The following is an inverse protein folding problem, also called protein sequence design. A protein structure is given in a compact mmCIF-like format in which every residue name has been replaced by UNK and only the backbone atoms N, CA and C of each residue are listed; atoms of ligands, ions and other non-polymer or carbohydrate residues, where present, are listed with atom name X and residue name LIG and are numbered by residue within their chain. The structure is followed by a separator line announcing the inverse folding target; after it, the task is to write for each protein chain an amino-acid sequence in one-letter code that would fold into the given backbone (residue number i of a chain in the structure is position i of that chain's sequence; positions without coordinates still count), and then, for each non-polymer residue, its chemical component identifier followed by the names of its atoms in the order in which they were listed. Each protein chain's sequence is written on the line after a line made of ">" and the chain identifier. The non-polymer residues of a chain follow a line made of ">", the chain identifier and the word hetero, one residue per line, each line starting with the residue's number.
data_IF_716913426197
#
_entry.id   IF_716913426197
#
_cell.length_a   1.000
_cell.length_b   1.000
_cell.length_c   1.000
_cell.angle_alpha   90.00
_cell.angle_beta   90.00
_cell.angle_gamma   90.00
#
_symmetry.space_group_name_H-M   'P 1'
#
loop_
_entity.id
_entity.type
_entity.pdbx_description
1 polymer ?
#
# COMPACT_ATOMS: atom_id res chain seq x y z
N UNK A 1 12.07 10.63 -4.62
CA UNK A 1 12.25 9.42 -4.12
C UNK A 1 13.10 9.10 -3.12
N UNK A 2 13.71 10.04 -2.14
CA UNK A 2 14.71 9.66 -1.51
C UNK A 2 13.63 9.26 0.01
N UNK A 3 14.20 7.91 0.79
CA UNK A 3 13.63 7.69 1.44
C UNK A 3 14.41 8.45 3.02
N UNK A 4 13.43 8.75 3.73
CA UNK A 4 14.19 9.53 4.71
C UNK A 4 14.10 8.94 5.80
N UNK A 5 13.04 7.81 6.60
CA UNK A 5 13.06 6.86 7.24
C UNK A 5 12.57 5.49 6.84
N UNK A 6 13.01 4.37 7.28
CA UNK A 6 12.27 3.03 6.79
C UNK A 6 13.02 2.31 8.35
N UNK A 7 11.80 1.87 8.99
CA UNK A 7 12.20 1.01 10.35
C UNK A 7 11.51 -0.28 10.30
N UNK A 8 11.58 -1.52 10.72
CA UNK A 8 11.07 -2.69 11.03
C UNK A 8 11.14 -3.37 12.28
N UNK A 9 10.49 -3.66 13.10
CA UNK A 9 10.33 -3.96 14.56
C UNK A 9 9.90 -5.44 14.05
N UNK A 10 10.32 -6.61 15.25
CA UNK A 10 11.35 -6.32 15.97
C UNK A 10 12.98 -6.33 14.73
N UNK A 11 14.06 -5.72 15.52
CA UNK A 11 15.02 -5.12 14.61
C UNK A 11 16.23 -6.27 14.87
N UNK A 12 17.61 -6.04 14.83
CA UNK A 12 18.41 -6.84 15.30
C UNK A 12 19.57 -5.97 15.52
N UNK A 13 20.78 -5.86 16.15
CA UNK A 13 22.18 -5.44 16.32
C UNK A 13 22.93 -6.34 15.45
N UNK A 14 23.58 -5.13 13.86
CA UNK A 14 24.31 -5.68 13.31
C UNK A 14 25.68 -6.09 13.66
N UNK A 15 25.65 -5.16 14.47
CA UNK A 15 27.30 -5.81 15.09
C UNK A 15 27.27 -7.27 15.82
N UNK A 16 25.51 -8.08 16.30
CA UNK A 16 26.05 -9.10 16.37
C UNK A 16 24.57 -9.75 15.53
N UNK A 17 24.73 -9.69 14.33
CA UNK A 17 23.65 -9.80 13.48
C UNK A 17 23.20 -11.73 13.25
N UNK A 18 24.24 -12.44 13.79
CA UNK A 18 23.94 -13.76 14.24
C UNK A 18 23.30 -14.07 15.33
N UNK A 19 22.85 -13.12 16.30
CA UNK A 19 22.25 -13.90 17.51
C UNK A 19 20.60 -13.63 16.94
N UNK A 20 20.34 -14.33 17.51
CA UNK A 20 18.94 -14.69 17.02
C UNK A 20 17.91 -13.75 18.66
N UNK A 21 17.43 -12.51 18.52
CA UNK A 21 17.40 -11.44 20.09
C UNK A 21 15.89 -11.37 19.55
N UNK A 22 14.50 -12.03 18.90
CA UNK A 22 13.46 -12.80 19.15
C UNK A 22 13.35 -13.69 20.42
N UNK A 23 12.66 -13.20 21.03
CA UNK A 23 11.53 -14.50 22.05
C UNK A 23 11.36 -15.73 21.52
N UNK A 24 10.57 -15.42 20.50
CA UNK A 24 9.99 -16.64 19.87
C UNK A 24 10.61 -17.08 19.14
N UNK A 25 11.15 -17.01 18.69
CA UNK A 25 12.30 -17.83 17.47
C UNK A 25 13.54 -17.92 18.07
N UNK A 26 13.75 -17.61 19.57
CA UNK A 26 14.71 -18.34 20.57
C UNK A 26 14.57 -19.70 21.20
N UNK A 27 12.86 -19.26 21.97
CA UNK A 27 12.40 -20.62 22.54
C UNK A 27 12.35 -21.34 21.16
N UNK A 28 12.05 -21.25 19.89
CA UNK A 28 11.56 -22.18 19.45
C UNK A 28 13.45 -23.17 18.97
N UNK A 29 14.22 -22.29 18.89
CA UNK A 29 15.43 -22.85 18.69
C UNK A 29 16.24 -23.72 19.97
N UNK A 30 15.59 -23.32 21.03
CA UNK A 30 15.93 -24.09 22.56
C UNK A 30 15.30 -25.21 22.30
N UNK A 31 13.87 -25.34 21.94
CA UNK A 31 13.08 -26.24 22.03
C UNK A 31 13.84 -27.33 20.69
N UNK A 32 14.03 -27.29 19.94
CA UNK A 32 14.69 -28.29 18.86
C UNK A 32 16.15 -28.46 19.32
N UNK A 33 17.13 -27.71 20.01
CA UNK A 33 18.40 -27.79 19.99
C UNK A 33 17.86 -29.04 21.92
N UNK A 34 17.07 -28.91 22.11
CA UNK A 34 17.08 -29.85 23.60
C UNK A 34 16.22 -31.26 22.76
N UNK A 35 15.54 -31.33 21.61
CA UNK A 35 15.03 -32.54 21.37
C UNK A 35 16.01 -33.36 20.18
N UNK A 36 16.82 -32.79 19.61
CA UNK A 36 17.98 -33.26 18.88
C UNK A 36 19.53 -32.84 18.28
N UNK A 37 19.55 -31.70 19.34
CA UNK A 37 21.08 -31.19 19.73
C UNK A 37 21.24 -30.02 18.18
N UNK A 38 22.10 -28.81 19.08
CA UNK A 38 22.49 -27.82 18.62
C UNK A 38 23.39 -28.42 17.15
N UNK A 39 24.04 -29.50 17.03
CA UNK A 39 24.76 -29.81 16.06
C UNK A 39 23.86 -30.90 14.89
N UNK A 40 22.34 -31.35 15.08
CA UNK A 40 21.69 -31.98 14.33
C UNK A 40 21.11 -30.60 12.94
N UNK A 41 21.30 -30.92 11.76
CA UNK A 41 20.71 -30.69 10.45
C UNK A 41 19.60 -30.05 10.49
N UNK A 42 18.62 -30.52 11.45
CA UNK A 42 17.13 -29.45 11.85
C UNK A 42 17.23 -28.05 12.96
N UNK A 43 18.34 -28.31 13.71
CA UNK A 43 18.79 -27.28 14.24
C UNK A 43 19.64 -26.08 12.88
N UNK A 44 20.46 -26.34 12.72
CA UNK A 44 20.51 -25.83 12.04
C UNK A 44 20.05 -24.66 10.75
N UNK A 45 19.04 -25.28 10.40
CA UNK A 45 18.17 -25.19 9.63
C UNK A 45 17.53 -24.00 10.17
N UNK A 46 16.73 -24.61 10.92
CA UNK A 46 16.10 -23.74 11.79
C UNK A 46 16.56 -22.30 12.54
N UNK A 47 17.99 -22.68 12.76
CA UNK A 47 18.45 -21.18 12.84
C UNK A 47 18.57 -20.55 12.10
N UNK A 48 18.92 -21.22 10.61
CA UNK A 48 19.24 -19.97 9.41
C UNK A 48 17.76 -19.66 9.23
N UNK A 49 16.55 -19.88 9.06
CA UNK A 49 15.36 -19.98 8.86
C UNK A 49 14.95 -18.48 9.97
N UNK A 50 15.00 -18.86 11.15
CA UNK A 50 14.82 -17.47 12.15
C UNK A 50 15.94 -16.72 11.98
N UNK A 51 17.11 -16.68 11.49
CA UNK A 51 18.18 -15.28 11.25
C UNK A 51 17.28 -14.80 10.11
N UNK A 52 16.88 -15.71 8.83
CA UNK A 52 16.29 -15.05 7.87
C UNK A 52 14.64 -14.50 8.14
N UNK A 53 14.17 -14.55 8.76
CA UNK A 53 12.79 -14.23 9.43
C UNK A 53 13.22 -12.86 10.10
N UNK A 54 14.52 -12.67 11.21
CA UNK A 54 14.50 -11.65 12.03
C UNK A 54 15.29 -9.80 10.82
N UNK A 55 15.99 -10.93 9.93
CA UNK A 55 16.81 -9.61 9.08
C UNK A 55 15.93 -8.93 7.88
N UNK A 56 14.87 -9.81 8.26
CA UNK A 56 13.82 -9.60 7.07
C UNK A 56 13.03 -8.37 6.82
N UNK A 57 13.58 -7.59 6.13
CA UNK A 57 12.95 -6.01 5.94
C UNK A 57 11.66 -5.52 5.59
N UNK A 58 10.52 -5.84 6.41
CA UNK A 58 9.11 -5.88 6.26
C UNK A 58 8.55 -4.85 5.04
N UNK A 59 8.85 -3.77 5.65
CA UNK A 59 8.45 -2.62 4.55
C UNK A 59 8.50 -2.52 2.83
N UNK A 60 9.91 -3.85 2.93
CA UNK A 60 10.58 -4.26 1.42
C UNK A 60 9.83 -5.58 0.91
N UNK A 61 9.89 -6.57 2.01
CA UNK A 61 9.81 -8.15 1.98
C UNK A 61 8.35 -8.34 1.86
N UNK A 62 7.50 -7.83 2.66
CA UNK A 62 6.24 -8.44 2.68
C UNK A 62 4.79 -7.77 2.48
N UNK A 63 4.19 -8.22 1.62
CA UNK A 63 3.30 -7.73 0.78
C UNK A 63 1.62 -7.85 1.52
N UNK A 64 0.74 -6.72 2.15
CA UNK A 64 -0.08 -6.57 2.87
C UNK A 64 -1.37 -6.03 1.50
N UNK A 65 -2.44 -6.03 1.91
CA UNK A 65 -3.56 -5.49 1.43
C UNK A 65 -3.74 -4.23 2.00
N UNK A 66 -3.50 -3.05 1.45
CA UNK A 66 -3.39 -1.40 1.66
C UNK A 66 -4.96 -1.78 2.06
N UNK A 67 -5.95 -1.85 1.49
CA UNK A 67 -7.16 -1.50 2.42
C UNK A 67 -7.93 0.17 2.04
N UNK A 68 -8.42 0.97 2.71
CA UNK A 68 -8.45 2.06 2.37
C UNK A 68 -7.15 3.01 2.68
N UNK A 69 -5.84 3.11 2.65
CA UNK A 69 -5.49 3.93 2.16
C UNK A 69 -5.10 3.85 0.60
N UNK A 70 -5.51 2.75 -0.26
CA UNK A 70 -5.20 2.55 -1.69
C UNK A 70 -6.62 3.74 -1.89
N UNK A 71 -7.57 4.27 -2.03
CA UNK A 71 -8.93 4.87 -2.02
C UNK A 71 -7.95 6.24 -2.38
N UNK A 72 -7.41 7.24 -2.39
CA UNK A 72 -6.90 8.31 -2.71
C UNK A 72 -6.35 7.77 -4.05
N UNK A 73 -5.84 6.70 -4.26
CA UNK A 73 -4.83 6.52 -6.00
C UNK A 73 -6.62 6.11 -6.49
N UNK A 74 -7.13 5.35 -6.32
CA UNK A 74 -8.26 5.19 -6.95
C UNK A 74 -9.09 6.60 -7.97
N UNK A 75 -9.59 7.54 -6.57
CA UNK A 75 -10.46 8.85 -6.72
C UNK A 75 -9.12 9.74 -7.92
N UNK A 76 -7.81 9.46 -7.71
CA UNK A 76 -7.17 9.61 -8.93
C UNK A 76 -7.02 9.36 -10.04
N UNK A 77 -6.89 8.52 -9.76
CA UNK A 77 -7.61 7.74 -11.56
C UNK A 77 -8.56 7.91 -11.78
N UNK A 78 -9.98 7.81 -11.27
CA UNK A 78 -11.31 8.27 -11.69
C UNK A 78 -11.17 9.57 -11.93
N UNK A 79 -10.59 10.39 -11.29
CA UNK A 79 -10.59 12.47 -12.03
C UNK A 79 -9.65 12.45 -12.78
N UNK A 80 -8.55 11.77 -13.06
CA UNK A 80 -7.31 12.10 -14.35
C UNK A 80 -8.23 11.92 -15.90
N UNK A 81 -8.91 10.53 -15.51
CA UNK A 81 -9.71 10.03 -16.79
C UNK A 81 -10.96 10.76 -16.81
N UNK A 82 -11.58 11.72 -15.89
CA UNK A 82 -13.11 12.55 -16.14
C UNK A 82 -14.11 11.39 -15.89
N UNK A 83 -13.78 10.29 -14.62
CA UNK A 83 -15.36 9.36 -14.71
C UNK A 83 -15.77 10.09 -13.39
N UNK A 84 -14.92 10.62 -12.18
CA UNK A 84 -15.56 11.67 -11.95
C UNK A 84 -15.19 13.05 -11.74
N UNK A 85 -16.00 14.35 -11.29
CA UNK A 85 -15.63 15.18 -10.67
C UNK A 85 -16.31 15.67 -9.01
N UNK A 86 -15.50 16.56 -8.65
CA UNK A 86 -16.31 16.95 -7.24
C UNK A 86 -17.85 17.23 -7.02
N UNK A 87 -18.26 17.40 -7.69
CA UNK A 87 -19.63 17.85 -7.88
C UNK A 87 -20.68 16.39 -8.09
N UNK A 88 -20.10 15.24 -8.41
CA UNK A 88 -20.45 13.87 -8.25
C UNK A 88 -20.96 13.68 -6.75
N UNK A 89 -22.38 12.23 -7.08
CA UNK A 89 -22.76 12.30 -5.58
C UNK A 89 -22.47 10.76 -5.23
N UNK A 90 -22.61 10.51 -4.47
CA UNK A 90 -22.66 8.84 -4.11
C UNK A 90 -23.84 8.29 -2.65
N UNK A 91 -24.50 7.71 -3.27
CA UNK A 91 -25.67 7.07 -2.19
C UNK A 91 -24.99 6.13 -2.03
N UNK A 92 -25.12 5.90 -0.46
CA UNK A 92 -24.68 4.56 0.57
C UNK A 92 -25.73 4.30 1.51
N UNK A 93 -26.24 2.98 1.51
CA UNK A 93 -27.07 2.15 2.02
C UNK A 93 -26.38 1.43 3.08
N UNK A 94 -25.43 1.22 3.08
CA UNK A 94 -24.31 -0.04 4.50
C UNK A 94 -23.76 -0.71 3.34
N UNK A 95 -24.17 -1.36 2.18
CA UNK A 95 -24.10 -2.24 1.14
C UNK A 95 -24.58 -2.43 -0.31
N UNK A 96 -23.78 -2.74 -0.82
CA UNK A 96 -23.97 -2.81 -2.56
C UNK A 96 -23.80 -4.36 -3.16
N UNK A 97 -24.54 -4.68 -3.75
CA UNK A 97 -24.66 -6.09 -4.67
C UNK A 97 -24.08 -5.62 -5.76
N UNK A 98 -22.55 -6.31 -6.22
CA UNK A 98 -22.02 -5.84 -7.23
C UNK A 98 -22.10 -6.58 -8.38
N UNK A 99 -22.84 -7.97 -8.01
CA UNK A 99 -23.07 -9.05 -9.32
C UNK A 99 -24.21 -9.39 -8.89
N UNK A 100 -25.78 -9.35 -10.03
CA UNK A 100 -26.49 -10.34 -9.42
C UNK A 100 -26.27 -11.83 -8.78
N UNK A 101 -27.06 -12.27 -7.59
CA UNK A 101 -26.94 -13.42 -6.84
C UNK A 101 -25.98 -13.63 -5.95
N UNK A 102 -25.20 -12.88 -5.78
CA UNK A 102 -23.81 -13.11 -4.81
C UNK A 102 -24.37 -11.79 -3.73
N UNK A 103 -23.42 -12.31 -2.68
CA UNK A 103 -23.66 -11.80 -1.49
C UNK A 103 -23.54 -10.22 -1.70
N UNK A 104 -23.87 -9.15 -0.32
CA UNK A 104 -23.69 -7.77 -0.75
C UNK A 104 -22.15 -7.64 -0.38
N UNK A 105 -21.55 -6.80 -0.86
CA UNK A 105 -20.18 -6.25 -0.34
C UNK A 105 -20.49 -5.08 0.68
N UNK A 106 -20.49 -5.17 1.78
CA UNK A 106 -20.38 -4.21 2.72
C UNK A 106 -19.95 -2.92 3.16
N UNK A 107 -20.54 -1.79 3.71
CA UNK A 107 -19.38 -0.97 4.49
C UNK A 107 -19.32 -0.74 5.38
N UNK A 108 -17.87 -0.55 6.12
CA UNK A 108 -17.83 -0.43 7.74
C UNK A 108 -18.84 0.39 8.16
N UNK A 109 -19.61 1.30 7.97
CA UNK A 109 -20.75 1.51 8.47
C UNK A 109 -21.92 1.11 8.02
N UNK A 110 -22.66 0.13 8.24
CA UNK A 110 -23.74 -0.71 8.17
C UNK A 110 -24.89 -0.49 8.38
N UNK A 111 -25.31 1.00 8.31
CA UNK A 111 -26.51 1.61 8.09
C UNK A 111 -26.69 2.14 6.99
N UNK A 112 -25.31 2.76 6.30
CA UNK A 112 -24.72 3.65 5.64
C UNK A 112 -24.00 4.91 5.84
N UNK A 113 -24.00 5.79 4.51
CA UNK A 113 -23.52 7.11 4.86
C UNK A 113 -24.70 8.03 4.34
N UNK A 114 -25.68 7.52 3.72
CA UNK A 114 -26.54 8.23 2.88
C UNK A 114 -25.98 8.57 1.62
N UNK A 115 -26.43 9.94 0.94
CA UNK A 115 -26.06 10.56 0.27
C UNK A 115 -25.42 11.86 0.35
N UNK A 116 -24.10 11.85 -0.41
CA UNK A 116 -22.49 12.17 -0.09
C UNK A 116 -21.86 12.57 -1.75
N UNK A 117 -21.25 13.90 -1.41
CA UNK A 117 -20.05 14.09 -2.39
C UNK A 117 -18.71 13.21 -2.81
N UNK A 118 -18.47 13.63 -3.54
CA UNK A 118 -17.05 12.85 -3.41
C UNK A 118 -16.14 12.89 -2.82
N UNK A 119 -16.06 13.93 -2.34
CA UNK A 119 -14.91 14.54 -0.83
C UNK A 119 -15.91 13.91 0.54
N UNK A 120 -16.98 14.30 0.63
CA UNK A 120 -17.39 13.40 2.04
C UNK A 120 -17.37 11.76 1.60
N UNK A 121 -17.65 10.84 0.21
CA UNK A 121 -17.07 9.87 0.44
C UNK A 121 -15.36 9.33 0.65
N UNK A 122 -14.63 10.02 0.50
CA UNK A 122 -13.60 9.69 0.66
C UNK A 122 -13.21 10.06 2.65
N UNK A 123 -13.58 11.51 3.37
CA UNK A 123 -13.92 11.28 4.84
C UNK A 123 -14.23 10.48 5.24
N UNK A 124 -15.25 10.01 4.54
CA UNK A 124 -16.19 8.99 5.38
C UNK A 124 -15.59 7.68 5.08
N UNK A 125 -14.52 7.38 3.93
CA UNK A 125 -14.04 6.20 3.93
C UNK A 125 -14.95 5.15 3.49
N UNK A 126 -15.64 5.94 2.63
CA UNK A 126 -16.84 4.80 1.88
C UNK A 126 -16.72 3.68 1.35
N UNK A 127 -16.68 2.65 1.19
CA UNK A 127 -16.48 1.16 0.50
C UNK A 127 -17.50 1.73 -0.80
N UNK A 128 -18.82 1.94 -0.54
CA UNK A 128 -19.45 1.50 -1.27
C UNK A 128 -19.47 2.38 -2.64
N UNK A 129 -18.95 3.64 -2.14
CA UNK A 129 -18.86 5.01 -2.66
C UNK A 129 -17.58 5.10 -4.13
N UNK A 130 -16.61 3.74 -3.61
CA UNK A 130 -15.44 3.73 -4.35
C UNK A 130 -15.45 2.52 -5.04
N UNK A 131 -16.71 1.38 -4.51
CA UNK A 131 -17.04 0.66 -5.58
C UNK A 131 -18.13 0.97 -6.83
N UNK A 132 -18.92 2.17 -6.58
CA UNK A 132 -19.21 2.65 -7.64
C UNK A 132 -18.31 3.74 -8.56
N UNK A 133 -17.03 3.84 -8.10
CA UNK A 133 -15.74 4.81 -8.72
C UNK A 133 -15.22 3.97 -9.81
N UNK A 134 -14.69 2.50 -8.79
CA UNK A 134 -13.97 1.80 -9.01
C UNK A 134 -14.82 0.67 -10.85
N UNK A 135 -16.18 0.68 -10.45
CA UNK A 135 -17.11 -0.42 -11.99
C UNK A 135 -17.93 0.69 -12.31
N UNK A 136 -17.59 2.60 -12.86
CA UNK A 136 -17.27 3.45 -13.84
C UNK A 136 -16.24 3.42 -14.66
N UNK A 137 -14.49 3.60 -13.48
CA UNK A 137 -13.89 3.10 -14.31
C UNK A 137 -13.82 1.81 -15.61
N UNK A 138 -14.19 0.78 -14.83
CA UNK A 138 -13.96 -0.76 -15.36
C UNK A 138 -12.70 -1.30 -15.63
N UNK A 139 -11.96 -2.45 -15.81
CA UNK A 139 -10.98 -3.05 -15.62
C UNK A 139 -10.00 -2.77 -16.17
N UNK A 140 -10.35 -2.27 -17.38
CA UNK A 140 -8.77 -1.72 -18.13
C UNK A 140 -8.49 -0.28 -17.83
N UNK A 141 -9.34 0.29 -17.20
CA UNK A 141 -8.09 1.71 -17.07
C UNK A 141 -7.88 1.79 -15.65
N UNK A 142 -8.56 0.64 -14.56
CA UNK A 142 -8.47 -0.08 -13.18
C UNK A 142 -7.03 -0.55 -13.74
N UNK A 143 -6.59 -2.05 -14.55
CA UNK A 143 -5.46 -2.27 -14.82
C UNK A 143 -4.24 -1.42 -15.14
N UNK A 144 -4.62 -0.27 -16.00
CA UNK A 144 -3.34 0.54 -16.55
C UNK A 144 -2.79 1.17 -15.71
N UNK A 145 -3.84 1.70 -14.35
CA UNK A 145 -3.40 2.36 -13.25
C UNK A 145 -2.26 1.63 -12.41
N UNK A 146 -2.93 0.48 -12.35
CA UNK A 146 -1.65 -0.62 -11.23
C UNK A 146 -0.62 -0.61 -12.15
N UNK A 147 -0.47 -0.29 -13.33
CA UNK A 147 1.24 -0.56 -13.86
C UNK A 147 1.51 1.10 -14.00
N UNK A 148 1.18 1.81 -14.50
CA UNK A 148 1.56 3.36 -14.36
C UNK A 148 1.73 3.86 -12.88
N UNK A 149 0.95 3.43 -11.36
CA UNK A 149 1.45 3.96 -10.36
C UNK A 149 2.54 2.51 -10.06
N UNK A 150 3.11 2.00 -10.75
CA UNK A 150 4.07 0.74 -10.40
C UNK A 150 3.61 -0.13 -9.52
N UNK A 151 2.43 -0.26 -8.88
CA UNK A 151 1.90 -1.70 -8.04
C UNK A 151 2.18 -2.70 -8.19
N UNK A 152 2.28 -3.38 -9.71
CA UNK A 152 2.90 -4.63 -10.47
C UNK A 152 3.88 -4.66 -10.76
N UNK A 153 4.61 -4.34 -10.30
CA UNK A 153 6.05 -4.16 -10.43
C UNK A 153 7.41 -3.92 -9.34
N UNK A 154 8.70 -4.27 -9.29
CA UNK A 154 9.45 -3.36 -8.53
C UNK A 154 9.62 -2.28 -8.94
N UNK A 155 9.68 -1.42 -7.50
CA UNK A 155 10.39 -0.20 -7.39
C UNK A 155 11.38 0.47 -7.85
N UNK A 156 12.62 -0.44 -7.88
CA UNK A 156 13.94 -0.34 -8.42
C UNK A 156 14.52 0.51 -7.68
N UNK A 157 14.17 0.49 -6.04
CA UNK A 157 14.87 0.58 -4.64
C UNK A 157 16.26 0.15 -4.89
N UNK A 158 17.67 0.64 -4.07
CA UNK A 158 18.65 0.20 -4.49
C UNK A 158 19.06 -0.49 -2.93
N UNK A 159 18.26 -1.59 -2.84
CA UNK A 159 18.02 -2.12 -1.42
C UNK A 159 17.50 -4.03 -2.41
N UNK A 160 18.31 -4.80 -1.68
CA UNK A 160 17.80 -5.92 -2.27
C UNK A 160 16.63 -6.73 -1.35
N UNK A 161 15.88 -7.96 -1.77
CA UNK A 161 14.51 -8.57 -0.80
C UNK A 161 13.53 -7.54 -1.29
N UNK A 162 13.62 -7.22 -2.21
CA UNK A 162 11.83 -6.35 -2.41
C UNK A 162 10.88 -7.29 -3.12
N UNK A 163 10.20 -7.53 -1.81
CA UNK A 163 8.88 -9.29 -1.71
C UNK A 163 8.07 -9.16 -3.44
N UNK A 164 7.30 -9.89 -3.56
CA UNK A 164 6.17 -9.68 -4.44
C UNK A 164 4.96 -9.35 -3.97
N UNK A 165 4.89 -8.44 -5.20
CA UNK A 165 3.15 -8.33 -5.23
C UNK A 165 1.97 -9.47 -5.34
N UNK A 166 0.72 -9.04 -5.20
CA UNK A 166 -0.05 -10.14 -5.33
C UNK A 166 -1.53 -9.60 -6.25
N UNK A 167 -1.56 -9.76 -7.26
CA UNK A 167 -2.93 -9.66 -8.57
C UNK A 167 -3.53 -10.70 -8.99
N UNK A 168 -4.53 -10.88 -8.89
CA UNK A 168 -5.71 -11.17 -10.08
C UNK A 168 -4.89 -11.44 -11.55
N UNK A 169 -4.77 -12.91 -12.09
CA UNK A 169 -4.45 -12.69 -13.59
C UNK A 169 -5.23 -11.68 -14.26
N UNK A 170 -4.78 -11.26 -15.72
CA UNK A 170 -4.81 -10.24 -16.23
C UNK A 170 -5.85 -10.07 -17.40
N UNK A 171 -6.39 -11.10 -17.45
CA UNK A 171 -7.36 -12.30 -17.95
C UNK A 171 -8.63 -12.40 -17.41
N UNK A 172 -8.53 -12.53 -15.92
CA UNK A 172 -9.25 -12.81 -14.95
C UNK A 172 -9.56 -11.50 -14.49
N UNK A 173 -9.16 -10.57 -14.22
CA UNK A 173 -9.49 -9.40 -13.34
C UNK A 173 -10.85 -8.56 -14.66
N UNK A 174 -9.70 -8.56 -15.99
CA UNK A 174 -10.55 -8.23 -17.46
C UNK A 174 -11.65 -8.76 -17.99
N UNK A 175 -11.92 -9.87 -17.47
CA UNK A 175 -12.44 -11.10 -17.84
C UNK A 175 -14.34 -10.88 -17.09
N UNK A 176 -15.14 -12.13 -17.57
CA UNK A 176 -16.31 -11.42 -17.32
C UNK A 176 -16.08 -11.37 -15.67
N UNK A 177 -15.97 -12.39 -15.03
CA UNK A 177 -16.21 -12.64 -13.90
C UNK A 177 -15.25 -11.16 -12.76
N UNK A 178 -14.89 -10.71 -13.33
CA UNK A 178 -13.63 -9.91 -12.94
C UNK A 178 -14.40 -8.45 -12.38
N UNK A 179 -15.88 -7.98 -12.25
CA UNK A 179 -16.69 -7.04 -12.33
C UNK A 179 -16.30 -7.20 -10.33
N UNK A 180 -16.65 -8.38 -9.89
CA UNK A 180 -16.37 -8.16 -8.03
C UNK A 180 -15.07 -7.54 -7.86
N UNK A 181 -13.77 -8.28 -8.40
CA UNK A 181 -12.43 -7.73 -8.23
C UNK A 181 -12.40 -6.48 -8.94
N UNK A 182 -12.82 -6.04 -9.93
CA UNK A 182 -12.76 -4.48 -9.84
C UNK A 182 -13.04 -3.51 -8.55
N UNK A 183 -14.81 -4.26 -8.11
CA UNK A 183 -15.48 -3.23 -7.06
C UNK A 183 -14.20 -3.64 -5.78
N UNK A 184 -13.60 -4.38 -5.33
CA UNK A 184 -13.18 -4.79 -4.57
C UNK A 184 -11.96 -3.76 -4.37
N UNK A 185 -11.43 -3.82 -5.33
CA UNK A 185 -10.06 -3.42 -5.43
C UNK A 185 -9.90 -1.91 -5.51
N UNK A 186 -10.86 -1.63 -6.08
CA UNK A 186 -11.28 -0.17 -5.69
C UNK A 186 -11.54 0.59 -4.58
N UNK A 187 -11.44 0.03 -3.00
CA UNK A 187 -11.07 0.32 -1.85
C UNK A 187 -9.94 -0.56 -1.60
N UNK A 188 -8.73 -1.11 -1.88
CA UNK A 188 -7.62 -1.71 -1.86
C UNK A 188 -7.94 -3.34 -0.89
N UNK A 189 -8.58 -3.89 -1.50
CA UNK A 189 -8.86 -5.25 -0.72
C UNK A 189 -8.53 -6.29 -2.40
N UNK A 190 -8.37 -7.41 -2.37
CA UNK A 190 -8.23 -8.69 -2.75
C UNK A 190 -6.80 -8.69 -3.86
N UNK A 191 -5.74 -7.64 -3.57
CA UNK A 191 -4.34 -7.39 -4.41
C UNK A 191 -3.88 -7.29 -2.61
N UNK A 192 -2.42 -7.59 -2.88
CA UNK A 192 -1.33 -7.34 -2.02
C UNK A 192 -0.09 -6.67 -2.45
N UNK A 193 0.67 -5.47 -2.06
CA UNK A 193 1.40 -4.46 -2.31
C UNK A 193 2.08 -4.86 -1.19
N UNK A 194 3.77 -4.08 -1.19
CA UNK A 194 4.49 -3.88 -0.52
C UNK A 194 4.46 -2.39 0.07
N UNK A 195 4.62 -2.07 1.48
CA UNK A 195 4.43 -0.94 1.96
C UNK A 195 5.76 0.18 0.98
N UNK A 196 6.65 -0.36 0.31
CA UNK A 196 7.74 0.36 -0.31
C UNK A 196 6.97 1.19 -1.43
N UNK A 197 6.11 -0.29 -2.36
CA UNK A 197 5.40 -0.24 -3.21
C UNK A 197 4.35 1.29 -3.11
N UNK A 198 3.38 0.94 -1.83
CA UNK A 198 2.00 1.45 -1.44
C UNK A 198 2.48 3.21 -1.27
N UNK A 199 3.58 3.56 -0.84
CA UNK A 199 4.39 4.64 -0.72
C UNK A 199 4.88 5.18 -1.61
N UNK A 200 5.54 4.46 -2.31
CA UNK A 200 5.89 4.90 -3.35
C UNK A 200 4.70 5.66 -4.74
N UNK A 201 3.78 4.67 -4.96
CA UNK A 201 2.09 5.28 -5.56
C UNK A 201 2.00 6.48 -4.74
N UNK A 202 1.56 6.32 -3.81
CA UNK A 202 1.27 7.03 -2.87
C UNK A 202 1.76 8.81 -2.96
N UNK A 203 3.05 8.12 -2.94
CA UNK A 203 3.55 9.85 -3.09
C UNK A 203 3.30 10.63 -4.62
N UNK A 204 3.02 9.92 -5.32
CA UNK A 204 2.66 10.23 -7.07
C UNK A 204 1.77 10.79 -6.80
N UNK A 205 0.40 10.25 -6.16
CA UNK A 205 -0.76 10.81 -5.68
C UNK A 205 -0.40 12.21 -5.01
N UNK A 206 0.57 12.77 -4.25
CA UNK A 206 0.46 14.03 -3.76
C UNK A 206 1.85 15.00 -4.20
N UNK A 207 2.55 14.88 -5.24
CA UNK A 207 3.64 14.75 -5.56
C UNK A 207 3.80 16.32 -6.61
N UNK A 208 2.36 16.25 -7.65
CA UNK A 208 2.30 16.38 -8.82
C UNK A 208 2.07 15.44 -10.13
N UNK A 209 2.04 14.05 -9.25
CA UNK A 209 1.64 13.03 -10.33
C UNK A 209 2.68 12.22 -10.57
N UNK A 210 3.82 12.64 -10.19
CA UNK A 210 5.67 12.05 -10.81
C UNK A 210 5.82 10.65 -10.14
N UNK A 211 5.65 9.67 -10.39
CA UNK A 211 6.45 8.33 -9.91
C UNK A 211 7.95 8.42 -10.09
N UNK A 212 8.38 8.19 -8.77
CA UNK A 212 10.06 8.68 -8.88
C UNK A 212 10.43 7.43 -8.45
N UNK A 213 11.69 6.80 -8.64
CA UNK A 213 12.44 5.36 -8.05
C UNK A 213 12.94 5.92 -6.80
N UNK A 214 12.60 5.04 -5.57
CA UNK A 214 12.81 5.43 -4.30
C UNK A 214 14.24 4.64 -4.05
N UNK A 215 15.12 5.54 -2.98
CA UNK A 215 16.77 5.25 -2.99
C UNK A 215 16.98 5.92 -1.51
N UNK A 216 17.82 4.90 -1.36
CA UNK A 216 17.96 5.15 0.59
C UNK A 216 20.02 5.82 0.25
N UNK A 217 20.74 5.84 -0.77
CA UNK A 217 22.23 5.43 -1.38
C UNK A 217 21.80 6.87 -1.54
N UNK A 218 22.10 8.32 -1.40
CA UNK A 218 22.17 9.21 -1.99
C UNK A 218 23.69 9.74 -2.38
N UNK A 219 24.85 9.63 -1.49
CA UNK A 219 26.24 9.80 -2.14
C UNK A 219 26.87 8.73 -1.19
N UNK A 220 27.95 8.00 -2.45
CA UNK A 220 29.45 7.76 -2.15
C UNK A 220 30.66 8.24 -2.19
N UNK A 221 31.22 8.44 -0.95
CA UNK A 221 32.93 8.77 -1.06
C UNK A 221 33.87 8.21 -0.67
N UNK A 222 34.89 8.30 -1.31
CA UNK A 222 36.07 7.52 -1.07
C UNK A 222 37.00 8.16 0.16
N UNK A 223 38.08 7.42 0.17
CA UNK A 223 39.10 7.79 1.92
C UNK A 223 39.34 9.09 1.51
N UNK A 224 39.18 9.76 0.43
CA UNK A 224 40.22 11.33 0.23
C UNK A 224 38.85 12.38 0.70
N UNK A 225 37.64 11.81 0.46
CA UNK A 225 36.27 12.49 0.30
C UNK A 225 35.99 13.38 -0.63
N UNK A 226 36.65 12.53 -1.86
CA UNK A 226 35.88 12.34 -3.04
C UNK A 226 34.74 11.62 -3.41
N UNK A 227 33.52 12.57 -4.50
CA UNK A 227 32.48 11.56 -4.60
C UNK A 227 32.56 11.11 -5.61
N UNK A 228 32.33 9.60 -5.17
CA UNK A 228 32.29 8.32 -5.77
C UNK A 228 31.00 8.05 -6.82
N UNK A 229 30.06 8.05 -6.05
CA UNK A 229 28.47 8.22 -6.35
C UNK A 229 27.68 9.23 -5.95
N UNK A 230 26.85 9.62 -6.97
CA UNK A 230 25.82 10.48 -6.10
C UNK A 230 24.68 10.47 -6.89
N UNK A 231 23.44 10.21 -6.05
CA UNK A 231 22.08 9.48 -6.91
C UNK A 231 21.00 10.87 -7.28
N UNK A 232 20.87 11.17 -8.53
CA UNK A 232 20.17 11.94 -9.32
C UNK A 232 18.34 11.42 -8.75
N UNK A 233 17.70 12.26 -8.44
CA UNK A 233 16.29 11.58 -8.55
C UNK A 233 15.84 11.45 -9.98
N UNK A 234 15.65 9.98 -10.04
CA UNK A 234 14.84 9.14 -11.11
C UNK A 234 13.23 9.77 -10.81
N UNK A 235 13.21 10.15 -12.24
CA UNK A 235 11.41 9.93 -12.97
C UNK A 235 11.70 8.88 -13.32
N UNK A 236 10.27 7.97 -12.78
CA UNK A 236 10.03 6.77 -13.74
C UNK A 236 9.02 6.93 -15.04
N UNK A 237 7.64 7.67 -14.49
CA UNK A 237 6.75 8.52 -15.65
C UNK A 237 5.94 9.52 -14.54
N UNK A 238 5.39 10.62 -15.46
CA UNK A 238 4.33 11.33 -15.05
C UNK A 238 3.06 10.07 -15.30
N UNK A 239 2.15 10.03 -13.79
CA UNK A 239 0.79 9.01 -13.82
C UNK A 239 -0.18 9.75 -14.10
N UNK A 240 -0.30 11.50 -13.41
CA UNK A 240 -1.73 11.84 -13.44
C UNK A 240 -1.12 13.29 -13.47
N UNK A 241 -2.14 13.72 -13.57
CA UNK A 241 -1.80 15.77 -13.65
C UNK A 241 -1.67 16.06 -12.81
N UNK A 242 -0.54 17.58 -12.54
CA UNK A 242 -0.61 18.26 -11.07
C UNK A 242 -1.80 19.15 -11.08
N UNK A 243 -2.93 19.24 -11.82
CA UNK A 243 -4.32 19.40 -11.61
C UNK A 243 -4.87 17.84 -10.36
N UNK A 244 -4.82 17.01 -11.01
CA UNK A 244 -5.41 15.58 -10.20
C UNK A 244 -4.94 15.72 -8.77
N UNK A 245 -3.59 16.26 -8.89
CA UNK A 245 -2.52 15.90 -7.87
C UNK A 245 -3.15 16.94 -6.95
N UNK A 246 -3.00 18.16 -7.41
CA UNK A 246 -3.82 19.08 -6.08
C UNK A 246 -5.29 19.00 -5.94
N UNK A 247 -6.11 18.57 -6.56
CA UNK A 247 -7.12 17.91 -6.16
C UNK A 247 -7.23 16.86 -4.89
N UNK A 248 -6.99 15.76 -5.60
CA UNK A 248 -6.13 14.77 -4.71
C UNK A 248 -6.01 15.44 -2.97
N UNK A 249 -4.83 16.07 -3.12
CA UNK A 249 -4.35 16.53 -2.19
C UNK A 249 -5.26 17.73 -1.08
N UNK A 250 -6.22 18.12 -1.61
CA UNK A 250 -7.24 19.13 -0.89
C UNK A 250 -8.45 18.18 -0.41
N UNK A 251 -8.55 17.13 -0.72
CA UNK A 251 -9.57 15.95 -0.67
C UNK A 251 -8.79 15.44 0.79
N UNK A 252 -7.49 14.88 0.90
CA UNK A 252 -6.98 14.16 2.02
C UNK A 252 -6.98 15.15 2.97
N UNK A 253 -6.73 16.35 2.69
CA UNK A 253 -6.59 17.79 3.91
C UNK A 253 -8.10 17.53 4.77
N UNK A 254 -8.91 17.61 3.34
CA UNK A 254 -10.23 17.30 3.91
C UNK A 254 -10.19 16.30 4.88
N UNK A 255 -10.37 15.28 4.49
CA UNK A 255 -10.46 14.17 5.41
C UNK A 255 -9.67 14.14 6.91
N UNK A 256 -8.80 14.21 6.93
CA UNK A 256 -7.76 15.09 8.20
C UNK A 256 -8.53 16.19 9.59
N UNK A 257 -8.98 17.50 8.46
CA UNK A 257 -10.10 18.34 8.99
C UNK A 257 -11.37 17.77 9.56
N UNK A 258 -12.04 17.11 8.67
CA UNK A 258 -13.62 16.85 8.66
C UNK A 258 -13.92 15.01 8.68
N UNK A 259 -13.48 14.67 8.79
CA UNK A 259 -13.25 13.24 8.20
C UNK A 259 -12.71 12.53 9.17
N UNK A 260 -12.76 10.94 8.88
CA UNK A 260 -12.25 9.28 9.58
C UNK A 260 -10.38 9.92 9.88
N UNK A 261 -9.54 10.84 9.44
CA UNK A 261 -8.38 11.62 9.42
C UNK A 261 -7.88 12.19 10.71
N UNK A 262 -9.13 12.78 11.42
CA UNK A 262 -9.01 13.27 12.59
C UNK A 262 -8.10 13.89 13.79
N UNK A 263 -7.85 12.54 14.01
CA UNK A 263 -6.87 12.11 15.16
C UNK A 263 -5.00 13.13 14.91
N UNK A 264 -4.83 12.86 13.35
CA UNK A 264 -3.70 13.64 12.95
C UNK A 264 -3.64 15.10 12.88
N UNK A 265 -4.52 14.94 13.00
CA UNK A 265 -5.03 16.84 13.49
C UNK A 265 -3.65 17.84 14.42
N UNK A 266 -3.04 18.42 13.71
CA UNK A 266 -1.86 19.37 14.75
C UNK A 266 -2.32 20.93 13.97
N UNK A 267 -2.21 21.62 15.59
CA UNK A 267 -2.43 23.21 15.21
C UNK A 267 -1.31 23.16 15.08
N UNK A 268 -1.46 24.66 13.67
CA UNK A 268 -0.43 25.20 12.83
C UNK A 268 0.22 24.10 11.49
N UNK A 269 -0.38 23.32 11.60
CA UNK A 269 0.26 22.39 10.12
C UNK A 269 -1.36 22.42 9.12
N UNK A 270 -1.12 22.26 7.93
CA UNK A 270 -1.81 21.26 7.26
C UNK A 270 -1.74 20.23 6.93
N UNK A 271 -2.14 19.33 7.04
CA UNK A 271 -2.37 17.61 7.25
C UNK A 271 -3.14 17.17 6.39
N UNK A 272 -2.82 16.56 5.55
CA UNK A 272 -3.36 15.23 4.44
C UNK A 272 -3.38 14.15 4.86
N UNK A 273 -4.15 13.30 4.99
CA UNK A 273 -3.94 11.91 4.89
C UNK A 273 -5.46 10.64 4.86
N UNK A 274 -4.62 9.67 4.91
CA UNK A 274 -5.89 8.61 5.04
C UNK A 274 -5.98 7.60 5.73
N UNK A 275 -6.55 7.02 6.43
CA UNK A 275 -6.59 5.74 7.88
C UNK A 275 -6.62 4.63 6.90
N UNK A 276 -6.39 3.56 7.59
CA UNK A 276 -6.08 2.31 6.29
C UNK A 276 -6.90 1.24 7.37
N UNK A 277 -7.96 0.33 7.11
CA UNK A 277 -8.10 -0.63 8.26
C UNK A 277 -8.48 -1.93 6.98
N UNK A 278 -7.49 -2.88 7.31
CA UNK A 278 -7.55 -4.51 6.34
C UNK A 278 -7.94 -5.71 7.34
N UNK A 279 -9.11 -6.34 6.85
CA UNK A 279 -9.06 -7.43 7.34
C UNK A 279 -8.03 -8.38 6.73
N UNK A 280 -7.55 -8.77 8.23
CA UNK A 280 -6.35 -9.96 8.09
C UNK A 280 -7.51 -11.19 7.77
N UNK A 281 -7.09 -12.22 7.03
CA UNK A 281 -7.91 -13.01 6.77
C UNK A 281 -6.88 -14.66 7.34
N UNK A 282 -7.35 -14.84 8.46
CA UNK A 282 -6.00 -16.15 9.04
C UNK A 282 -5.71 -17.15 7.77
N UNK A 283 -4.90 -17.17 8.10
CA UNK A 283 -4.06 -18.43 6.90
C UNK A 283 -4.68 -19.33 7.94
N UNK A 284 -5.39 -20.57 6.87
CA UNK A 284 -5.90 -22.22 7.34
C UNK A 284 -4.50 -22.97 6.76
#
# INVERSE_FOLDING_TARGET
>A
GAILAMASTPDFDPNHYAAIVNEELAAELEAIAAEKGEDSDEYTAARREARDKQWRNRALADAYEPGSVFKPITVAMALEEGYVTLNDRFYCGGSKVVVPGTNPVHCHKHTGHGDQTLTEAVENSCNVALMDIGLRMGPEIMWKYFNDFGLRSSTGIDLVGEGTQVFWPEEQFKGPTGTMSVAISSFGQTMKVTPIQMITAFAAVINGGHLLEPYLVQSITDSDGGTVYYHETSEVRQVISETTSDTVRSILESVVANGSGHNASMAGYRIGGKTGTSEKRDEE
#
